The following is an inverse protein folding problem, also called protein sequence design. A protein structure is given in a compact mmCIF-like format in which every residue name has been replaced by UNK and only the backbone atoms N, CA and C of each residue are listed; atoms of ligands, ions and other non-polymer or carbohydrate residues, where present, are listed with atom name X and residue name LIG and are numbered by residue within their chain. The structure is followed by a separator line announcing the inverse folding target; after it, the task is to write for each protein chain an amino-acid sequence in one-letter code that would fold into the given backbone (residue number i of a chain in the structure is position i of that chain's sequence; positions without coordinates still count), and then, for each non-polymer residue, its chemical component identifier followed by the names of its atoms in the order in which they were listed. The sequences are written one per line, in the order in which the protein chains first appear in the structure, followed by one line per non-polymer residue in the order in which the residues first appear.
data_IF_779603811882
#
_entry.id   IF_779603811882
#
_cell.length_a   1.000
_cell.length_b   1.000
_cell.length_c   1.000
_cell.angle_alpha   90.00
_cell.angle_beta   90.00
_cell.angle_gamma   90.00
#
_symmetry.space_group_name_H-M   'P 1'
#
loop_
_entity.id
_entity.type
_entity.pdbx_description
1 polymer ?
#
# COMPACT_ATOMS: atom_id res chain seq x y z
N UNK A 1 16.20 12.05 11.06
CA UNK A 1 14.72 11.70 10.95
C UNK A 1 14.20 11.19 11.89
N UNK A 2 13.18 11.47 12.29
CA UNK A 2 12.46 10.46 13.43
C UNK A 2 11.43 9.04 12.50
N UNK A 3 11.48 8.12 13.16
CA UNK A 3 11.08 6.47 12.24
C UNK A 3 10.20 6.00 13.54
N UNK A 4 9.53 5.35 12.90
CA UNK A 4 8.96 4.27 14.13
C UNK A 4 9.67 3.04 13.68
N UNK A 5 10.56 2.01 14.28
CA UNK A 5 11.48 1.41 14.23
C UNK A 5 10.96 -0.03 14.86
N UNK A 6 9.94 -1.26 13.83
CA UNK A 6 10.04 -2.57 14.92
C UNK A 6 11.58 -3.06 15.12
N UNK A 7 12.28 -2.93 16.70
CA UNK A 7 13.20 -3.45 17.00
C UNK A 7 13.24 -5.16 17.56
N UNK A 8 11.97 -5.15 17.55
CA UNK A 8 11.75 -6.76 18.52
C UNK A 8 10.27 -7.28 18.09
N UNK A 9 10.01 -8.24 17.75
CA UNK A 9 8.45 -9.08 17.50
C UNK A 9 7.78 -8.02 18.90
N UNK A 10 6.98 -7.40 18.57
CA UNK A 10 5.99 -6.85 19.51
C UNK A 10 6.65 -5.68 20.23
N UNK A 11 7.54 -4.99 19.71
CA UNK A 11 7.92 -3.82 19.53
C UNK A 11 8.46 -2.54 19.34
N UNK A 12 8.02 -1.70 19.31
CA UNK A 12 8.48 -0.38 18.00
C UNK A 12 8.99 0.28 19.07
N UNK A 13 9.64 1.68 18.43
CA UNK A 13 10.20 2.60 18.95
C UNK A 13 10.03 3.80 18.37
N UNK A 14 10.48 5.05 18.65
CA UNK A 14 10.32 5.91 17.91
C UNK A 14 11.80 6.41 18.13
N UNK A 15 12.55 6.29 17.07
CA UNK A 15 13.85 6.81 17.22
C UNK A 15 14.41 7.58 15.91
N UNK A 16 15.55 8.52 16.77
CA UNK A 16 16.26 9.34 15.62
C UNK A 16 17.17 8.31 14.64
N UNK A 17 16.58 8.32 13.60
CA UNK A 17 16.88 7.30 12.06
C UNK A 17 17.80 7.92 11.19
N UNK A 18 19.17 8.06 10.65
CA UNK A 18 19.34 8.47 10.03
C UNK A 18 18.19 9.03 8.64
N UNK A 19 18.82 10.10 7.82
CA UNK A 19 18.02 10.05 6.38
C UNK A 19 18.37 9.22 5.21
N UNK A 20 17.77 8.69 4.74
CA UNK A 20 17.95 7.71 3.55
C UNK A 20 18.70 8.59 2.39
N UNK A 21 20.25 8.34 2.15
CA UNK A 21 20.28 8.76 0.86
C UNK A 21 19.83 7.85 -0.21
N UNK A 22 19.74 8.40 -1.27
CA UNK A 22 19.41 8.09 -2.60
C UNK A 22 20.26 7.70 -3.83
N UNK A 23 19.92 7.03 -4.49
CA UNK A 23 20.45 6.59 -5.48
C UNK A 23 20.17 7.31 -6.94
N UNK A 24 21.13 7.24 -8.00
CA UNK A 24 21.20 8.05 -9.13
C UNK A 24 19.38 7.81 -9.65
N UNK A 25 18.95 6.81 -9.21
CA UNK A 25 17.53 6.98 -10.30
C UNK A 25 16.42 6.90 -8.68
N UNK A 26 17.04 7.20 -7.88
CA UNK A 26 15.79 7.24 -6.76
C UNK A 26 15.12 8.75 -6.38
N UNK A 27 14.34 8.82 -5.40
CA UNK A 27 14.06 9.80 -4.96
C UNK A 27 13.61 10.04 -3.37
N UNK A 28 14.03 11.19 -3.05
CA UNK A 28 13.48 11.04 -1.62
C UNK A 28 12.17 11.85 -1.52
N UNK A 29 10.91 11.18 -0.65
CA UNK A 29 9.48 11.11 -0.31
C UNK A 29 9.89 11.85 1.18
N UNK A 30 9.51 13.33 1.27
CA UNK A 30 8.52 13.47 2.67
C UNK A 30 7.50 13.03 2.63
N UNK A 31 7.30 12.29 3.41
CA UNK A 31 5.79 11.21 4.21
C UNK A 31 5.21 12.49 4.66
N UNK A 32 3.95 12.32 4.17
CA UNK A 32 2.64 13.06 5.28
C UNK A 32 1.51 12.23 5.36
N UNK A 33 1.29 11.21 5.22
CA UNK A 33 0.57 10.27 5.54
C UNK A 33 1.19 8.49 4.87
N UNK A 34 0.90 8.11 5.94
CA UNK A 34 0.91 6.50 6.11
C UNK A 34 0.06 6.07 6.88
N UNK A 35 -0.64 4.85 5.66
CA UNK A 35 -1.42 3.80 6.46
C UNK A 35 -1.29 2.81 7.37
N UNK A 36 -1.84 2.04 8.57
CA UNK A 36 -1.45 0.93 9.14
C UNK A 36 -2.36 0.10 8.37
N UNK A 37 -1.44 -1.10 7.41
CA UNK A 37 -2.29 -2.31 7.37
C UNK A 37 -2.22 -3.26 8.27
N UNK A 38 -3.31 -4.15 7.91
CA UNK A 38 -3.27 -5.37 8.97
C UNK A 38 -2.12 -6.10 8.78
N UNK A 39 -1.38 -6.24 7.78
CA UNK A 39 -0.35 -6.53 7.60
C UNK A 39 1.05 -6.27 8.24
N UNK A 40 0.79 -4.71 8.65
CA UNK A 40 2.42 -4.41 9.56
C UNK A 40 1.83 -5.06 10.95
N UNK A 41 0.48 -5.17 11.25
CA UNK A 41 0.16 -5.87 12.56
C UNK A 41 0.48 -6.58 12.82
N UNK A 42 0.50 -8.34 12.08
CA UNK A 42 0.63 -9.24 11.76
C UNK A 42 2.69 -9.33 11.60
N UNK A 43 2.90 -8.43 11.01
CA UNK A 43 4.46 -7.76 11.23
C UNK A 43 5.35 -7.36 12.50
N UNK A 44 4.56 -6.83 13.30
CA UNK A 44 4.38 -6.13 13.96
C UNK A 44 4.60 -7.31 15.29
N UNK A 45 3.98 -8.52 15.40
CA UNK A 45 3.73 -9.39 16.81
C UNK A 45 4.57 -11.08 15.61
N UNK A 46 4.94 -10.66 14.24
CA UNK A 46 5.77 -11.54 14.14
C UNK A 46 5.63 -12.51 13.46
N UNK A 47 3.83 -12.62 13.46
CA UNK A 47 3.26 -14.37 13.03
C UNK A 47 3.20 -13.96 11.34
N UNK A 48 4.04 -13.51 10.77
CA UNK A 48 3.99 -12.75 9.20
C UNK A 48 5.43 -13.52 8.66
N UNK A 49 6.13 -13.59 9.45
CA UNK A 49 8.00 -14.21 9.44
C UNK A 49 8.23 -13.40 8.50
N UNK A 50 7.90 -12.37 7.50
CA UNK A 50 8.12 -11.86 6.37
C UNK A 50 8.98 -10.09 6.73
N UNK A 51 8.77 -9.65 8.05
CA UNK A 51 9.22 -8.11 8.24
C UNK A 51 9.98 -8.80 9.57
N UNK A 52 11.56 -8.71 9.65
CA UNK A 52 12.17 -8.54 10.42
C UNK A 52 13.40 -7.60 10.83
N UNK A 53 13.33 -7.31 12.38
CA UNK A 53 13.56 -6.26 13.03
C UNK A 53 14.89 -6.53 12.96
N UNK A 54 15.97 -5.47 12.65
CA UNK A 54 15.29 -4.46 13.12
C UNK A 54 14.84 -3.52 11.34
N UNK A 55 13.49 -3.30 12.07
CA UNK A 55 12.69 -2.59 10.10
C UNK A 55 11.93 -1.41 10.54
N UNK A 56 11.78 -0.04 9.74
CA UNK A 56 10.82 0.55 9.59
C UNK A 56 9.83 0.35 8.65
N UNK A 57 8.62 -0.11 9.05
CA UNK A 57 7.70 -0.56 7.93
C UNK A 57 6.43 0.67 7.59
N UNK A 58 5.09 0.03 6.62
CA UNK A 58 4.75 1.00 6.74
C UNK A 58 5.04 1.45 4.79
N UNK A 59 4.08 1.03 4.11
CA UNK A 59 3.71 0.91 2.86
C UNK A 59 2.16 1.16 1.96
N UNK A 60 1.59 1.86 2.70
CA UNK A 60 0.41 3.04 2.18
C UNK A 60 0.43 4.31 2.64
N UNK A 61 1.62 4.87 1.39
CA UNK A 61 1.99 6.18 1.80
C UNK A 61 1.61 7.55 0.42
N UNK A 62 1.60 8.65 0.88
CA UNK A 62 1.48 9.82 0.02
C UNK A 62 2.77 10.75 0.95
N UNK A 63 3.00 11.58 -0.33
CA UNK A 63 3.84 12.68 0.35
C UNK A 63 4.40 13.63 -1.04
N UNK A 64 5.62 14.22 -0.50
CA UNK A 64 6.34 15.11 -1.96
C UNK A 64 7.62 15.16 -1.97
N UNK A 65 8.35 15.29 -2.82
CA UNK A 65 9.43 14.82 -3.60
C UNK A 65 10.48 16.15 -2.82
N UNK A 66 10.76 15.77 -2.22
CA UNK A 66 12.27 16.57 -1.65
C UNK A 66 13.57 17.00 -2.05
N UNK A 67 14.16 15.74 -2.85
CA UNK A 67 15.59 15.62 -3.82
C UNK A 67 14.78 14.59 -4.59
N UNK A 68 15.74 14.35 -5.73
CA UNK A 68 15.50 13.95 -6.82
C UNK A 68 17.19 13.47 -7.44
N UNK A 69 17.58 12.31 -7.64
CA UNK A 69 19.10 11.59 -7.98
C UNK A 69 19.35 12.28 -9.43
N UNK A 70 20.27 11.95 -9.83
CA UNK A 70 20.94 12.66 -11.01
C UNK A 70 20.05 11.93 -12.34
N UNK A 71 19.92 10.41 -12.42
CA UNK A 71 19.46 10.17 -13.42
C UNK A 71 17.66 10.10 -13.72
N UNK A 72 16.96 10.86 -12.47
CA UNK A 72 15.51 11.70 -12.62
C UNK A 72 15.34 12.63 -13.38
N UNK A 73 14.62 11.99 -14.33
CA UNK A 73 14.33 13.26 -15.03
C UNK A 73 12.97 13.57 -15.54
N UNK A 74 11.38 12.85 -14.70
CA UNK A 74 10.35 13.00 -14.88
C UNK A 74 9.49 13.62 -13.40
N UNK A 75 10.28 14.13 -12.08
CA UNK A 75 10.49 14.20 -11.05
C UNK A 75 11.18 15.20 -10.45
N UNK A 76 10.27 16.51 -9.97
CA UNK A 76 10.60 17.62 -9.14
C UNK A 76 10.54 17.96 -7.66
N UNK A 77 11.60 18.20 -6.82
CA UNK A 77 10.97 18.36 -5.31
C UNK A 77 9.97 19.47 -5.75
N UNK A 78 9.20 19.19 -4.80
CA UNK A 78 7.41 19.70 -4.57
C UNK A 78 6.36 19.20 -5.18
N UNK A 79 7.01 17.97 -6.13
CA UNK A 79 6.08 16.97 -6.78
C UNK A 79 5.28 16.04 -5.70
N UNK A 80 3.95 16.03 -5.78
CA UNK A 80 3.16 15.24 -4.89
C UNK A 80 2.55 13.92 -5.30
N UNK A 81 3.12 12.87 -4.68
CA UNK A 81 3.37 11.72 -4.66
C UNK A 81 2.57 10.55 -3.99
N UNK A 82 2.25 9.26 -4.44
CA UNK A 82 2.30 8.20 -3.74
C UNK A 82 3.10 7.31 -4.75
N UNK A 83 3.24 5.81 -4.08
CA UNK A 83 3.77 4.81 -5.06
C UNK A 83 3.92 3.72 -4.84
N UNK A 84 3.66 2.67 -5.91
CA UNK A 84 3.96 1.29 -5.39
C UNK A 84 4.68 0.96 -4.32
N UNK A 85 3.83 -0.04 -3.59
CA UNK A 85 5.13 -0.72 -2.41
C UNK A 85 5.96 -1.98 -2.99
N UNK A 86 5.87 -1.82 -4.46
CA UNK A 86 6.57 -3.12 -4.94
C UNK A 86 7.36 -2.51 -5.86
N UNK A 87 8.37 -3.07 -5.19
CA UNK A 87 9.76 -2.37 -6.01
C UNK A 87 10.27 -3.01 -6.95
N UNK A 88 10.15 -3.87 -8.46
CA UNK A 88 10.55 -4.78 -9.14
C UNK A 88 11.75 -4.44 -10.12
N UNK A 89 12.20 -5.41 -10.42
CA UNK A 89 13.32 -5.18 -10.64
C UNK A 89 13.94 -4.68 -12.37
N UNK A 90 12.51 -4.76 -13.17
CA UNK A 90 12.48 -4.12 -14.49
C UNK A 90 13.41 -5.20 -15.71
N UNK A 91 13.94 -6.12 -15.12
CA UNK A 91 15.01 -7.04 -16.28
C UNK A 91 14.56 -8.49 -16.08
N UNK A 92 14.21 -9.24 -14.98
CA UNK A 92 13.54 -10.64 -15.33
C UNK A 92 12.34 -10.79 -16.09
N UNK A 93 11.94 -12.42 -16.62
CA UNK A 93 11.52 -12.86 -17.24
C UNK A 93 10.09 -11.71 -17.48
N UNK A 94 9.04 -12.10 -16.25
CA UNK A 94 8.35 -11.26 -15.86
C UNK A 94 7.95 -9.64 -16.28
N UNK A 95 9.34 -9.21 -15.37
CA UNK A 95 9.36 -7.64 -15.69
C UNK A 95 8.88 -7.10 -16.99
N UNK A 96 9.75 -8.14 -18.64
CA UNK A 96 10.20 -8.10 -19.58
C UNK A 96 8.88 -8.38 -20.14
N UNK A 97 7.96 -8.74 -19.60
CA UNK A 97 6.49 -9.34 -20.48
C UNK A 97 5.50 -7.78 -19.41
N UNK A 98 5.91 -7.04 -18.91
CA UNK A 98 4.73 -6.18 -18.07
C UNK A 98 4.55 -6.60 -16.48
N UNK A 99 4.64 -7.54 -17.13
CA UNK A 99 4.01 -8.20 -15.29
C UNK A 99 4.59 -8.23 -13.68
N UNK A 100 4.66 -7.00 -13.82
CA UNK A 100 5.88 -6.48 -12.66
C UNK A 100 5.40 -7.04 -11.10
N UNK A 101 4.52 -7.32 -10.90
CA UNK A 101 3.71 -8.06 -9.91
C UNK A 101 4.32 -9.20 -9.54
N UNK A 102 4.57 -9.92 -10.68
CA UNK A 102 5.57 -11.30 -10.59
C UNK A 102 7.29 -11.52 -10.44
N UNK A 103 7.55 -9.93 -10.72
CA UNK A 103 9.15 -10.03 -10.62
C UNK A 103 9.63 -11.08 -9.42
N UNK A 104 10.35 -11.76 -9.86
CA UNK A 104 11.42 -12.75 -8.77
C UNK A 104 12.32 -12.10 -8.45
N UNK A 105 12.88 -11.04 -8.41
CA UNK A 105 13.60 -10.38 -7.27
C UNK A 105 12.91 -8.90 -6.92
N UNK A 106 11.61 -8.93 -6.54
CA UNK A 106 11.36 -7.97 -5.88
C UNK A 106 11.20 -7.44 -4.64
N UNK A 107 11.48 -6.05 -4.25
CA UNK A 107 11.69 -6.01 -2.81
C UNK A 107 10.26 -5.15 -2.16
N UNK A 108 9.80 -5.08 -1.47
CA UNK A 108 8.35 -4.22 -1.18
C UNK A 108 8.77 -3.40 0.47
N UNK A 109 8.69 -2.22 -0.02
CA UNK A 109 8.87 -1.04 1.21
C UNK A 109 8.06 -1.48 2.33
N UNK A 110 9.01 -1.40 3.37
CA UNK A 110 8.42 -1.41 5.18
C UNK A 110 8.35 -3.05 4.75
N UNK A 111 8.70 -4.01 4.20
CA UNK A 111 8.11 -5.45 4.30
C UNK A 111 9.15 -6.53 4.49
N UNK A 112 9.90 -6.06 2.95
CA UNK A 112 11.06 -7.26 2.41
C UNK A 112 11.64 -7.59 3.65
N UNK A 113 12.56 -8.85 3.75
CA UNK A 113 13.23 -9.46 5.19
C UNK A 113 15.05 -9.54 4.19
N UNK A 114 15.68 -9.58 4.81
CA UNK A 114 17.08 -9.96 4.87
C UNK A 114 17.67 -9.11 3.66
N UNK A 115 18.62 -9.84 2.77
CA UNK A 115 18.95 -9.25 1.68
C UNK A 115 18.21 -8.33 0.91
N UNK A 116 17.15 -8.60 0.93
CA UNK A 116 15.71 -7.51 -0.12
C UNK A 116 15.28 -6.50 0.70
N UNK A 117 16.40 -6.37 2.06
CA UNK A 117 15.12 -5.29 3.38
C UNK A 117 15.50 -4.22 2.47
N UNK A 118 13.82 -3.80 2.77
CA UNK A 118 13.35 -2.08 2.57
C UNK A 118 12.86 -1.48 3.42
N UNK A 119 13.18 -0.62 4.27
CA UNK A 119 12.87 0.67 4.98
C UNK A 119 11.67 1.08 4.35
N UNK A 120 10.27 1.20 5.18
CA UNK A 120 9.34 1.79 4.41
C UNK A 120 8.91 2.97 5.15
N UNK A 121 7.89 3.42 5.47
CA UNK A 121 7.23 4.57 5.42
C UNK A 121 6.71 5.29 6.46
N UNK A 122 6.76 4.52 7.62
CA UNK A 122 6.13 4.90 9.13
C UNK A 122 7.99 5.87 9.64
N UNK A 123 7.80 7.04 8.43
CA UNK A 123 9.41 7.87 8.98
C UNK A 123 9.01 8.81 8.10
N UNK A 124 9.84 10.39 8.82
CA UNK A 124 9.57 10.99 8.03
C UNK A 124 9.59 11.73 6.58
N UNK A 125 11.27 10.55 6.02
CA UNK A 125 11.75 10.16 4.69
C UNK A 125 11.65 8.95 4.42
N UNK A 126 11.06 8.63 2.81
CA UNK A 126 12.05 7.92 2.54
C UNK A 126 12.45 7.64 0.82
N UNK A 127 13.46 6.95 0.86
CA UNK A 127 14.17 6.95 -0.43
C UNK A 127 13.22 5.37 -1.44
N UNK A 128 13.04 6.13 -2.28
CA UNK A 128 11.89 4.69 -3.58
C UNK A 128 12.60 5.54 -4.68
N UNK A 129 12.90 4.77 -5.35
CA UNK A 129 12.97 4.16 -6.96
C UNK A 129 11.77 5.48 -7.78
N UNK A 130 11.99 6.10 -8.52
CA UNK A 130 11.31 6.92 -9.74
C UNK A 130 10.26 6.05 -10.27
N UNK A 131 10.60 5.43 -10.68
CA UNK A 131 9.78 3.90 -11.74
C UNK A 131 8.58 3.94 -10.99
N UNK A 132 8.50 3.68 -9.39
CA UNK A 132 7.50 3.44 -8.81
C UNK A 132 6.51 4.43 -8.68
N UNK A 133 6.49 5.77 -9.12
CA UNK A 133 5.97 6.89 -8.09
C UNK A 133 4.70 7.12 -9.30
N UNK A 134 3.64 7.52 -8.47
CA UNK A 134 2.60 8.16 -9.16
C UNK A 134 2.26 9.85 -8.58
N UNK A 135 1.84 10.71 -9.57
CA UNK A 135 1.44 12.05 -9.73
C UNK A 135 0.24 12.19 -8.54
N UNK A 136 -0.05 12.71 -7.75
CA UNK A 136 -1.28 13.20 -7.08
C UNK A 136 -1.70 14.30 -7.55
N UNK A 137 -3.07 14.42 -7.94
CA UNK A 137 -3.40 16.00 -8.15
C UNK A 137 -3.76 16.44 -6.52
N UNK A 138 -3.26 17.73 -7.30
CA UNK A 138 -3.28 19.55 -5.91
C UNK A 138 -4.55 18.83 -5.32
N UNK A 139 -5.49 18.93 -5.80
CA UNK A 139 -6.83 18.74 -5.13
C UNK A 139 -6.90 17.87 -4.05
N UNK A 140 -6.18 16.10 -4.42
CA UNK A 140 -6.15 15.17 -3.22
C UNK A 140 -5.45 15.28 -2.29
N UNK A 141 -6.32 15.12 -0.85
CA UNK A 141 -5.58 15.44 0.46
C UNK A 141 -4.84 13.96 0.80
N UNK A 142 -3.13 14.22 1.57
CA UNK A 142 -2.13 13.25 1.46
C UNK A 142 -2.67 12.36 2.53
N UNK A 143 -3.74 12.47 3.17
CA UNK A 143 -4.53 11.25 3.93
C UNK A 143 -5.25 10.31 3.24
N UNK A 144 -5.78 11.09 2.19
CA UNK A 144 -6.74 10.05 0.93
C UNK A 144 -5.90 9.33 0.58
N UNK A 145 -5.01 10.31 0.33
CA UNK A 145 -3.76 9.72 -1.12
C UNK A 145 -3.35 8.66 -0.54
N UNK A 146 -2.76 8.51 0.27
CA UNK A 146 -2.36 6.98 1.18
C UNK A 146 -3.06 5.91 0.72
N UNK A 147 -4.87 6.42 0.83
CA UNK A 147 -5.51 5.38 0.39
C UNK A 147 -5.53 4.48 -1.15
N UNK A 148 -4.89 5.01 -1.59
CA UNK A 148 -4.44 5.02 -3.01
C UNK A 148 -3.89 3.19 -3.37
N UNK A 149 -2.91 2.83 -1.70
CA UNK A 149 -2.78 1.16 -2.17
C UNK A 149 -3.75 0.29 -1.76
N UNK A 150 -4.48 0.54 -0.88
CA UNK A 150 -5.30 -0.53 -0.36
C UNK A 150 -6.57 -0.42 -1.54
N UNK A 151 -6.35 0.73 -1.95
CA UNK A 151 -8.20 0.99 -2.67
C UNK A 151 -7.48 0.10 -4.13
N UNK A 152 -5.91 0.13 -4.16
CA UNK A 152 -5.66 -0.64 -5.84
C UNK A 152 -5.69 -2.09 -5.61
N UNK A 153 -5.36 -2.64 -4.41
CA UNK A 153 -5.98 -4.04 -3.51
C UNK A 153 -7.20 -4.43 -4.10
N UNK A 154 -8.14 -3.58 -4.03
CA UNK A 154 -9.78 -3.93 -4.13
C UNK A 154 -9.78 -4.27 -5.40
N UNK A 155 -9.58 -3.04 -6.33
CA UNK A 155 -9.65 -2.94 -7.67
C UNK A 155 -9.35 -3.65 -8.52
N UNK A 156 -8.36 -4.17 -8.25
CA UNK A 156 -7.28 -5.17 -8.84
C UNK A 156 -8.26 -6.73 -8.75
N UNK A 157 -8.67 -7.44 -7.54
CA UNK A 157 -9.40 -7.94 -6.76
C UNK A 157 -10.60 -7.99 -7.84
N UNK A 158 -11.49 -7.51 -7.80
CA UNK A 158 -12.70 -6.83 -8.71
C UNK A 158 -12.28 -6.83 -10.07
N UNK A 159 -11.23 -6.82 -10.90
CA UNK A 159 -11.25 -6.60 -12.20
C UNK A 159 -10.73 -8.61 -12.34
N UNK A 160 -10.42 -9.09 -11.67
CA UNK A 160 -10.11 -10.32 -12.14
C UNK A 160 -11.00 -11.32 -12.29
N UNK A 161 -12.34 -10.61 -11.91
CA UNK A 161 -13.80 -11.40 -12.14
C UNK A 161 -14.52 -10.80 -12.82
N UNK A 162 -15.35 -11.10 -14.00
CA UNK A 162 -16.56 -10.67 -14.72
C UNK A 162 -17.66 -11.11 -14.17
N UNK A 163 -18.51 -9.45 -13.95
CA UNK A 163 -19.25 -9.33 -13.50
C UNK A 163 -20.53 -9.43 -14.33
N UNK A 164 -21.60 -10.11 -14.28
CA UNK A 164 -22.74 -9.92 -15.27
C UNK A 164 -23.70 -9.11 -13.81
N UNK A 165 -24.46 -8.31 -14.61
CA UNK A 165 -25.92 -7.34 -13.70
C UNK A 165 -27.04 -8.59 -12.96
N UNK A 166 -26.95 -9.45 -13.18
CA UNK A 166 -27.77 -10.49 -12.97
C UNK A 166 -26.92 -11.73 -11.09
N UNK A 167 -25.51 -11.23 -11.34
CA UNK A 167 -24.85 -11.63 -10.44
C UNK A 167 -24.81 -11.20 -9.00
N UNK A 168 -24.86 -12.29 -7.68
CA UNK A 168 -25.10 -11.83 -6.95
C UNK A 168 -23.21 -12.15 -6.22
N UNK A 169 -22.44 -10.81 -5.46
CA UNK A 169 -21.21 -11.15 -5.27
C UNK A 169 -21.41 -10.83 -3.79
N UNK A 170 -20.21 -12.04 -3.58
CA UNK A 170 -20.37 -12.46 -1.85
C UNK A 170 -18.63 -11.77 -1.61
N UNK A 171 -18.69 -10.62 -0.47
CA UNK A 171 -17.49 -10.29 0.00
C UNK A 171 -17.48 -10.99 1.86
N UNK A 172 -16.55 -11.95 1.90
CA UNK A 172 -15.96 -12.36 3.40
C UNK A 172 -15.29 -11.83 3.88
N UNK A 173 -15.59 -11.55 4.72
CA UNK A 173 -14.56 -10.49 5.44
C UNK A 173 -15.08 -8.83 5.43
N UNK A 174 -15.47 -7.95 5.92
CA UNK A 174 -15.47 -6.84 5.96
C UNK A 174 -14.62 -5.74 6.75
N UNK A 175 -13.63 -5.78 6.94
CA UNK A 175 -12.57 -5.50 7.31
C UNK A 175 -12.06 -4.06 6.09
N UNK A 176 -11.21 -3.52 5.98
CA UNK A 176 -10.84 -2.38 5.06
C UNK A 176 -10.53 -2.73 3.77
N UNK A 177 -9.94 -4.00 3.76
CA UNK A 177 -10.08 -4.21 2.11
C UNK A 177 -11.52 -5.04 1.72
N UNK A 178 -12.18 -5.27 2.71
CA UNK A 178 -13.63 -5.57 2.11
C UNK A 178 -14.62 -4.78 1.72
N UNK A 179 -13.90 -3.74 2.32
CA UNK A 179 -15.31 -2.69 2.42
C UNK A 179 -14.91 -1.49 1.02
N UNK A 180 -13.31 -1.68 0.76
CA UNK A 180 -12.77 -1.28 -0.41
C UNK A 180 -13.41 -2.04 -1.28
N UNK A 181 -13.57 -3.23 -1.27
CA UNK A 181 -14.08 -4.46 -2.61
C UNK A 181 -15.50 -4.01 -2.26
N UNK A 182 -16.43 -3.89 -1.32
CA UNK A 182 -17.91 -3.77 -1.58
C UNK A 182 -17.98 -2.56 -2.63
N UNK A 183 -16.83 -0.85 -2.34
CA UNK A 183 -17.35 -0.26 -2.77
C UNK A 183 -16.87 -0.45 -4.63
N UNK A 184 -15.80 -0.76 -4.49
CA UNK A 184 -15.23 -1.06 -6.37
C UNK A 184 -16.24 -2.56 -7.28
N UNK A 185 -16.90 -3.11 -6.28
CA UNK A 185 -18.11 -3.78 -6.92
C UNK A 185 -19.46 -2.80 -7.14
N UNK A 186 -19.80 -1.72 -6.72
CA UNK A 186 -20.77 -0.70 -6.82
C UNK A 186 -19.97 -0.13 -8.08
N UNK A 187 -18.91 0.26 -7.84
CA UNK A 187 -18.51 0.99 -9.20
C UNK A 187 -18.66 0.42 -10.33
N UNK A 188 -18.16 -1.01 -10.25
CA UNK A 188 -18.09 -2.07 -11.15
C UNK A 188 -19.48 -2.01 -11.72
N UNK A 189 -20.82 -1.93 -11.22
CA UNK A 189 -21.98 -2.03 -11.58
C UNK A 189 -22.50 -3.50 -11.26
N UNK A 190 -22.02 -4.15 -9.67
CA UNK A 190 -22.66 -5.27 -9.09
C UNK A 190 -24.17 -4.36 -8.69
N UNK A 191 -24.92 -5.39 -8.85
CA UNK A 191 -26.90 -5.13 -8.56
C UNK A 191 -26.54 -5.84 -6.90
N UNK A 192 -26.23 -6.58 -6.68
CA UNK A 192 -26.49 -7.51 -5.53
C UNK A 192 -24.96 -7.98 -4.89
N UNK A 193 -24.51 -7.23 -3.79
CA UNK A 193 -23.63 -7.60 -3.12
C UNK A 193 -23.90 -7.58 -1.50
N UNK A 194 -23.63 -8.58 -1.27
CA UNK A 194 -23.75 -9.81 -0.11
C UNK A 194 -22.20 -9.56 0.63
N UNK A 195 -21.95 -8.82 2.31
CA UNK A 195 -20.96 -9.03 3.09
C UNK A 195 -21.65 -9.52 3.92
N UNK A 196 -20.46 -10.68 4.55
CA UNK A 196 -20.75 -11.43 6.02
C UNK A 196 -19.05 -10.96 6.63
N UNK A 197 -19.35 -11.05 7.59
CA UNK A 197 -18.40 -10.74 8.95
C UNK A 197 -19.13 -10.79 10.27
N UNK A 198 -17.89 -10.79 11.59
CA UNK A 198 -18.32 -11.39 12.75
C UNK A 198 -18.82 -10.27 13.52
N UNK A 199 -18.10 -9.16 13.31
CA UNK A 199 -18.41 -7.96 13.62
C UNK A 199 -19.73 -6.83 12.95
N UNK A 200 -20.66 -6.97 13.81
CA UNK A 200 -21.85 -6.05 13.40
C UNK A 200 -21.36 -4.74 12.73
N UNK A 201 -21.02 -3.87 13.43
CA UNK A 201 -19.95 -2.75 13.07
C UNK A 201 -19.43 -2.48 11.90
N UNK A 202 -18.86 -3.48 11.57
CA UNK A 202 -17.90 -3.42 9.92
C UNK A 202 -19.15 -3.74 9.14
N UNK A 203 -20.09 -4.33 9.21
CA UNK A 203 -21.36 -4.83 8.54
C UNK A 203 -22.65 -3.33 8.47
N UNK A 204 -22.51 -3.14 9.82
CA UNK A 204 -22.75 -1.67 9.36
C UNK A 204 -22.56 -0.91 8.75
N UNK A 205 -20.98 -0.60 8.47
CA UNK A 205 -20.43 -0.17 7.75
C UNK A 205 -20.39 -0.02 6.11
N UNK A 206 -20.59 -1.83 5.54
CA UNK A 206 -20.69 -2.25 4.50
C UNK A 206 -21.80 -1.97 3.97
N UNK A 207 -22.83 -1.86 4.61
CA UNK A 207 -24.39 -1.36 4.03
C UNK A 207 -24.50 -0.02 3.66
N UNK A 208 -23.75 0.78 4.42
CA UNK A 208 -23.55 2.21 3.79
C UNK A 208 -22.69 2.23 2.63
N UNK A 209 -21.61 1.60 2.63
CA UNK A 209 -20.57 1.66 1.65
C UNK A 209 -21.35 0.99 -0.02
N UNK A 210 -22.28 0.41 0.52
CA UNK A 210 -23.36 -0.34 -0.96
C UNK A 210 -23.50 -1.77 -1.04
N UNK A 211 -23.57 -2.03 0.41
CA UNK A 211 -23.56 -3.86 0.75
C UNK A 211 -24.88 -3.73 0.50
N UNK A 212 -25.76 -4.72 -0.51
CA UNK A 212 -26.90 -4.64 -0.23
C UNK A 212 -27.90 -5.87 0.85
N UNK A 213 -26.80 -6.85 1.06
CA UNK A 213 -26.91 -7.53 1.92
C UNK A 213 -26.16 -7.96 2.85
N UNK A 214 -26.24 -8.09 4.20
CA UNK A 214 -25.13 -8.61 5.26
C UNK A 214 -25.66 -9.94 6.27
N UNK A 215 -24.41 -10.72 6.02
CA UNK A 215 -24.34 -11.81 6.87
C UNK A 215 -23.50 -11.70 8.47
N UNK A 216 -24.46 -11.91 9.93
CA UNK A 216 -23.01 -11.98 10.83
C UNK A 216 -22.62 -13.14 10.74
#
# INVERSE_FOLDING_TARGET
MKALLLTAPSTLAIVDFPTPAIADDEVLVRIHACGICGSDFHGWDGSSGRRQAPLIMGHEASGEIVATGPRVEKWNAGDRVTFDSTIYCGVCHFCCQGQINLCENRRVVGVSPNEYKQHGAFAEFVAVPSRILYRLPDTLPFDQAAMIEPVSIAVHAVQRIKIAATDTVVVVGSGMIGLLIVQALRWAGAKRIVAVDLAENRLTLARRLGATHTFN
#
